data_IF_871653443571
#
_entry.id   IF_871653443571
#
_cell.length_a   1.000
_cell.length_b   1.000
_cell.length_c   1.000
_cell.angle_alpha   90.00
_cell.angle_beta   90.00
_cell.angle_gamma   90.00
#
_symmetry.space_group_name_H-M   'P 1'
#
loop_
_entity.id
_entity.type
_entity.pdbx_description
1 polymer ?
#
# COMPACT_ATOMS: atom_id res chain seq x y z
N UNK A 1 -29.02 -9.65 -15.10
CA UNK A 1 -28.09 -8.71 -14.87
C UNK A 1 -27.92 -7.60 -14.24
N UNK A 2 -26.50 -7.07 -13.75
CA UNK A 2 -26.38 -5.70 -12.95
C UNK A 2 -25.50 -5.16 -13.82
N UNK A 3 -25.53 -3.79 -13.88
CA UNK A 3 -24.80 -3.05 -14.63
C UNK A 3 -23.52 -2.19 -13.36
N UNK A 4 -22.17 -2.58 -13.78
CA UNK A 4 -21.25 -1.92 -13.04
C UNK A 4 -20.34 -0.72 -13.86
N UNK A 5 -20.41 -0.22 -12.88
CA UNK A 5 -19.71 1.07 -13.55
C UNK A 5 -17.85 0.96 -13.99
N UNK A 6 -17.36 -0.05 -13.43
CA UNK A 6 -15.80 -0.45 -14.19
C UNK A 6 -15.93 -1.65 -14.64
N UNK A 7 -15.09 -2.61 -14.97
CA UNK A 7 -14.80 -4.20 -14.74
C UNK A 7 -14.60 -4.84 -13.34
N UNK A 8 -13.59 -3.71 -12.51
CA UNK A 8 -13.27 -4.35 -11.39
C UNK A 8 -14.56 -4.39 -10.78
N UNK A 9 -15.29 -3.71 -10.55
CA UNK A 9 -16.57 -3.57 -9.94
C UNK A 9 -17.32 -5.07 -9.93
N UNK A 10 -17.29 -5.25 -11.49
CA UNK A 10 -18.04 -6.26 -12.32
C UNK A 10 -17.31 -7.68 -11.03
N UNK A 11 -16.47 -7.92 -11.35
CA UNK A 11 -15.41 -9.13 -11.10
C UNK A 11 -15.86 -9.03 -9.48
N UNK A 12 -15.55 -8.29 -8.87
CA UNK A 12 -16.12 -8.01 -7.29
C UNK A 12 -17.36 -8.72 -6.89
N UNK A 13 -18.28 -7.91 -7.69
CA UNK A 13 -19.78 -8.35 -7.58
C UNK A 13 -19.80 -10.28 -8.19
N UNK A 14 -19.23 -10.45 -9.05
CA UNK A 14 -19.38 -11.51 -9.73
C UNK A 14 -18.95 -12.54 -8.94
N UNK A 15 -17.78 -12.11 -7.83
CA UNK A 15 -17.30 -12.81 -6.74
C UNK A 15 -18.04 -13.29 -5.69
N UNK A 16 -18.73 -12.27 -5.39
CA UNK A 16 -19.45 -11.79 -4.13
C UNK A 16 -20.33 -12.85 -4.58
N UNK A 17 -21.34 -12.91 -5.57
CA UNK A 17 -22.57 -13.62 -6.09
C UNK A 17 -22.54 -14.63 -6.05
N UNK A 18 -20.96 -15.03 -6.37
CA UNK A 18 -21.00 -16.95 -6.80
C UNK A 18 -20.65 -17.40 -5.36
N UNK A 19 -19.82 -16.68 -4.29
CA UNK A 19 -19.54 -17.21 -2.97
C UNK A 19 -21.25 -17.07 -2.08
N UNK A 20 -21.87 -15.80 -2.28
CA UNK A 20 -23.54 -16.17 -1.80
C UNK A 20 -24.45 -17.35 -2.36
N UNK A 21 -24.40 -17.25 -3.59
CA UNK A 21 -25.38 -18.66 -3.97
C UNK A 21 -24.89 -19.91 -4.34
N UNK A 22 -23.00 -20.05 -4.54
CA UNK A 22 -22.71 -21.35 -4.50
C UNK A 22 -23.20 -22.24 -6.28
N UNK A 23 -23.03 -21.21 -7.33
CA UNK A 23 -23.82 -21.85 -8.53
C UNK A 23 -22.63 -23.31 -8.96
N UNK A 24 -23.36 -24.60 -9.24
CA UNK A 24 -23.19 -25.52 -9.39
C UNK A 24 -22.00 -26.00 -10.60
N UNK A 25 -21.96 -24.65 -11.30
CA UNK A 25 -21.23 -25.04 -12.46
C UNK A 25 -19.46 -24.23 -12.51
N UNK A 26 -19.64 -22.82 -11.62
CA UNK A 26 -18.72 -21.96 -11.24
C UNK A 26 -17.92 -22.31 -10.53
N UNK A 27 -16.78 -23.58 -10.95
CA UNK A 27 -15.76 -24.09 -9.54
C UNK A 27 -14.52 -23.52 -9.26
N UNK A 28 -14.27 -22.65 -10.22
CA UNK A 28 -12.40 -21.84 -10.27
C UNK A 28 -13.03 -20.68 -8.60
N UNK A 29 -13.89 -19.80 -8.78
CA UNK A 29 -14.78 -19.00 -7.91
C UNK A 29 -15.26 -19.28 -6.33
N UNK A 30 -15.18 -20.46 -6.35
CA UNK A 30 -16.05 -21.12 -5.27
C UNK A 30 -14.85 -21.63 -4.18
N UNK A 31 -13.61 -21.55 -4.56
CA UNK A 31 -12.20 -22.11 -3.69
C UNK A 31 -11.93 -20.66 -3.41
N UNK A 32 -11.59 -20.33 -2.05
CA UNK A 32 -11.18 -18.91 -1.19
C UNK A 32 -9.21 -19.00 -1.52
N UNK A 33 -9.14 -19.80 -1.85
CA UNK A 33 -7.71 -19.92 -1.88
C UNK A 33 -7.05 -19.99 -3.09
N UNK A 34 -7.88 -19.20 -4.22
CA UNK A 34 -7.33 -17.82 -5.22
C UNK A 34 -7.37 -16.59 -5.12
N UNK A 35 -7.82 -15.83 -4.39
CA UNK A 35 -7.47 -14.39 -3.76
C UNK A 35 -6.37 -13.83 -2.85
N UNK A 36 -6.24 -13.08 -3.62
CA UNK A 36 -4.98 -12.06 -2.99
C UNK A 36 -5.39 -10.82 -2.38
N UNK A 37 -4.87 -10.52 -1.54
CA UNK A 37 -5.42 -8.83 -1.00
C UNK A 37 -4.05 -7.98 -0.16
N UNK A 38 -4.19 -6.60 -0.79
CA UNK A 38 -3.06 -5.65 0.35
C UNK A 38 -3.95 -5.45 1.40
N UNK A 39 -3.26 -6.17 2.07
CA UNK A 39 -3.68 -6.26 3.84
C UNK A 39 -3.20 -5.02 4.45
N UNK A 40 -3.61 -4.17 4.88
CA UNK A 40 -3.14 -2.49 5.89
C UNK A 40 -3.79 -2.83 7.58
N UNK A 41 -2.83 -3.20 8.09
CA UNK A 41 -2.93 -3.55 10.01
C UNK A 41 -3.59 -2.55 10.50
N UNK A 42 -4.39 -2.61 11.53
CA UNK A 42 -5.11 -1.74 12.14
C UNK A 42 -4.41 -0.96 13.60
N UNK A 43 -2.68 -1.84 13.50
CA UNK A 43 -2.13 -0.84 14.48
C UNK A 43 -1.72 0.45 14.71
N UNK A 44 -1.08 0.77 15.71
CA UNK A 44 -0.52 1.77 16.16
C UNK A 44 -0.07 2.10 14.88
N UNK A 45 1.39 1.14 14.68
CA UNK A 45 2.52 1.01 13.55
C UNK A 45 1.55 0.28 12.40
N UNK A 46 0.72 1.16 11.59
CA UNK A 46 0.84 0.59 10.16
C UNK A 46 1.45 -0.61 9.51
N UNK A 47 0.85 -1.44 8.63
CA UNK A 47 1.31 -2.28 8.21
C UNK A 47 1.18 -2.44 6.15
N UNK A 48 1.65 -2.26 5.65
CA UNK A 48 0.86 -2.82 4.15
C UNK A 48 1.24 -3.95 4.15
N UNK A 49 0.63 -5.03 4.14
CA UNK A 49 1.21 -6.35 3.71
C UNK A 49 0.06 -7.26 2.72
N UNK A 50 0.30 -9.01 2.56
CA UNK A 50 -0.36 -9.44 1.31
C UNK A 50 -0.79 -10.68 2.17
N UNK A 51 -2.02 -10.88 1.73
CA UNK A 51 -2.94 -11.77 2.47
C UNK A 51 -3.97 -12.45 1.15
N UNK A 52 -4.40 -14.17 1.90
CA UNK A 52 -5.36 -14.47 0.98
C UNK A 52 -6.52 -14.70 1.86
N UNK A 53 -6.79 -14.13 3.18
CA UNK A 53 -7.53 -14.22 4.30
C UNK A 53 -7.71 -12.62 4.46
N UNK A 54 -9.75 -12.17 4.67
CA UNK A 54 -10.07 -11.41 5.74
C UNK A 54 -9.83 -11.34 6.85
N UNK A 55 -9.67 -12.14 7.46
CA UNK A 55 -9.57 -12.48 9.40
C UNK A 55 -9.67 -11.65 10.22
N UNK A 56 -9.54 -10.34 9.63
CA UNK A 56 -9.12 -9.18 10.79
C UNK A 56 -9.70 -8.22 10.44
N UNK A 57 -10.98 -7.65 11.45
CA UNK A 57 -12.53 -6.73 10.94
C UNK A 57 -11.57 -5.49 11.53
N UNK A 58 -10.55 -5.06 11.85
CA UNK A 58 -9.94 -4.35 12.37
C UNK A 58 -8.84 -3.83 11.06
N UNK A 59 -8.81 -4.47 10.10
CA UNK A 59 -7.37 -4.35 8.81
C UNK A 59 -8.48 -3.57 7.80
N UNK A 60 -7.72 -2.94 7.29
CA UNK A 60 -8.41 -2.04 5.56
C UNK A 60 -7.92 -3.45 4.94
N UNK A 61 -8.58 -3.67 3.31
CA UNK A 61 -7.81 -4.03 2.62
C UNK A 61 -8.32 -3.81 1.68
N UNK A 62 -7.23 -4.15 0.17
CA UNK A 62 -7.06 -3.46 -1.51
C UNK A 62 -7.17 -4.99 -1.79
N UNK A 63 -8.45 -5.15 -3.09
CA UNK A 63 -8.48 -6.17 -3.80
C UNK A 63 -9.99 -6.25 -3.77
N UNK A 64 -10.25 -7.96 -4.22
CA UNK A 64 -9.52 -9.07 -4.27
C UNK A 64 -8.54 -8.95 -5.85
N UNK A 65 -7.70 -9.95 -5.84
CA UNK A 65 -6.84 -9.99 -6.88
C UNK A 65 -6.10 -11.08 -7.66
N UNK A 66 -6.22 -11.47 -8.60
CA UNK A 66 -6.50 -12.90 -9.05
C UNK A 66 -4.52 -13.57 -9.18
N UNK A 67 -3.74 -12.25 -9.00
CA UNK A 67 -2.13 -12.28 -9.44
C UNK A 67 -1.74 -12.52 -8.08
N UNK A 68 -1.29 -13.25 -7.58
CA UNK A 68 -0.32 -13.32 -5.91
C UNK A 68 1.27 -12.60 -7.03
N UNK A 69 1.66 -12.68 -8.22
CA UNK A 69 2.42 -12.19 -8.36
C UNK A 69 2.13 -10.37 -8.34
N UNK A 70 1.44 -10.33 -8.88
CA UNK A 70 1.11 -8.73 -8.86
C UNK A 70 1.10 -7.91 -7.39
N UNK A 71 0.26 -8.48 -6.80
CA UNK A 71 0.18 -7.97 -5.21
C UNK A 71 1.45 -8.12 -4.40
N UNK A 72 1.89 -9.13 -4.87
CA UNK A 72 3.32 -8.76 -4.03
C UNK A 72 4.55 -7.97 -4.70
N UNK A 73 4.49 -8.16 -6.08
CA UNK A 73 5.15 -6.85 -6.88
C UNK A 73 4.79 -5.47 -6.50
N UNK A 74 3.40 -5.26 -6.42
CA UNK A 74 2.65 -3.77 -5.73
C UNK A 74 3.31 -3.34 -4.43
N UNK A 75 3.13 -4.19 -3.51
CA UNK A 75 3.02 -4.25 -2.20
C UNK A 75 5.09 -3.94 -2.24
N UNK A 76 6.20 -4.66 -2.83
CA UNK A 76 7.19 -4.78 -3.00
C UNK A 76 7.58 -3.14 -3.49
N UNK A 77 7.16 -2.84 -4.53
CA UNK A 77 7.25 -1.91 -5.67
C UNK A 77 6.81 -0.12 -4.01
N UNK A 78 5.69 -0.10 -3.52
CA UNK A 78 4.98 0.94 -2.69
C UNK A 78 6.10 1.15 -1.46
N UNK A 79 5.93 -0.05 -0.79
CA UNK A 79 7.03 -0.14 0.18
C UNK A 79 8.76 0.02 -0.13
N UNK A 80 9.20 0.16 -1.62
CA UNK A 80 10.37 1.13 -1.90
C UNK A 80 10.16 2.20 -1.92
N UNK A 81 9.37 3.04 -2.91
CA UNK A 81 9.41 4.08 -3.34
C UNK A 81 8.72 5.23 -1.89
N UNK A 82 8.00 4.81 -0.75
CA UNK A 82 7.87 5.23 0.09
C UNK A 82 8.41 4.73 1.62
N UNK A 83 9.36 4.16 1.35
CA UNK A 83 10.68 3.82 2.04
C UNK A 83 9.62 2.45 3.49
N UNK A 84 8.36 1.88 3.37
CA UNK A 84 8.26 1.14 4.26
C UNK A 84 9.25 0.28 4.36
N UNK A 85 8.61 -0.30 6.08
CA UNK A 85 9.75 -1.40 6.80
C UNK A 85 8.73 -3.21 5.77
N UNK A 86 9.90 -3.69 5.68
CA UNK A 86 9.81 -5.25 5.58
C UNK A 86 9.92 -6.02 6.28
N UNK A 87 9.84 -5.48 7.36
CA UNK A 87 9.79 -6.61 8.88
C UNK A 87 9.27 -6.68 9.79
N UNK A 88 9.31 -7.35 10.59
CA UNK A 88 8.33 -8.10 11.53
C UNK A 88 8.71 -7.31 12.98
N UNK A 89 9.49 -6.43 13.29
CA UNK A 89 10.12 -5.59 14.50
C UNK A 89 8.27 -4.72 14.89
N UNK A 90 8.87 -4.92 16.07
CA UNK A 90 7.61 -3.72 16.94
C UNK A 90 8.78 -2.31 17.17
N UNK A 91 7.79 -1.22 16.62
CA UNK A 91 8.39 -0.18 16.59
C UNK A 91 8.20 0.56 17.55
N UNK A 92 7.36 0.34 19.01
CA UNK A 92 7.76 0.92 19.97
C UNK A 92 8.33 0.87 20.84
N UNK A 93 9.39 0.06 20.76
CA UNK A 93 10.95 0.28 21.41
C UNK A 93 12.16 0.34 20.31
N UNK A 94 13.32 1.54 20.72
CA UNK A 94 14.23 1.42 19.95
C UNK A 94 14.99 0.63 19.94
N UNK A 95 15.28 -0.07 18.44
CA UNK A 95 16.51 -0.79 18.06
C UNK A 95 17.54 -0.44 16.92
N UNK A 96 18.48 -1.26 16.93
CA UNK A 96 19.30 -0.80 15.77
C UNK A 96 19.00 -0.88 14.22
N UNK A 97 19.29 0.01 13.72
CA UNK A 97 18.50 -0.21 11.94
C UNK A 97 19.19 -1.42 11.76
N UNK A 98 19.03 -2.04 10.25
CA UNK A 98 18.75 -2.70 9.57
C UNK A 98 19.54 -2.90 8.88
N UNK A 99 19.86 -3.49 7.56
CA UNK A 99 20.45 -2.99 6.70
C UNK A 99 19.54 -2.19 5.71
N UNK A 100 18.46 -2.59 5.47
CA UNK A 100 17.02 -1.86 4.42
C UNK A 100 17.40 -0.31 4.86
N UNK A 101 17.71 0.34 6.11
CA UNK A 101 17.78 1.29 6.87
C UNK A 101 19.56 2.48 5.84
N UNK A 102 20.32 1.14 5.61
CA UNK A 102 21.42 2.06 5.83
C UNK A 102 21.63 1.76 3.62
N UNK A 103 21.47 0.99 3.13
CA UNK A 103 20.89 1.18 1.80
C UNK A 103 19.66 2.08 1.59
N UNK A 104 19.38 2.95 2.34
CA UNK A 104 17.61 3.68 2.33
C UNK A 104 16.51 3.28 2.07
N UNK A 105 16.35 1.83 1.61
CA UNK A 105 14.90 1.25 1.32
C UNK A 105 14.07 1.03 3.07
N UNK A 106 14.16 1.47 3.95
CA UNK A 106 13.48 1.88 5.27
C UNK A 106 13.50 3.23 6.07
N UNK A 107 13.13 4.06 6.04
CA UNK A 107 12.96 5.13 7.11
C UNK A 107 13.43 4.68 8.39
N UNK A 108 13.65 3.52 8.68
CA UNK A 108 13.57 2.45 10.17
C UNK A 108 12.84 3.66 11.52
N UNK A 109 11.39 3.26 11.55
CA UNK A 109 10.56 3.89 12.27
C UNK A 109 11.49 3.29 13.68
N UNK A 110 11.86 1.98 13.78
CA UNK A 110 12.42 1.75 14.72
C UNK A 110 13.56 2.23 15.54
N UNK A 111 14.05 3.12 15.24
CA UNK A 111 14.66 4.47 15.61
C UNK A 111 14.11 5.26 16.97
N UNK A 112 12.56 5.13 16.65
CA UNK A 112 11.94 6.36 17.12
C UNK A 112 12.63 7.62 17.07
N UNK A 113 13.20 7.87 15.79
CA UNK A 113 13.08 9.36 15.37
C UNK A 113 11.83 9.56 14.66
N UNK A 114 11.19 8.89 14.55
CA UNK A 114 9.26 9.26 13.66
C UNK A 114 8.73 8.94 14.72
N UNK A 115 7.86 9.78 14.78
CA UNK A 115 6.51 9.87 15.37
C UNK A 115 5.19 8.56 14.74
N UNK A 116 4.20 8.11 15.14
CA UNK A 116 3.66 7.07 14.75
C UNK A 116 2.66 7.89 13.70
N UNK A 117 2.48 8.82 13.84
CA UNK A 117 1.30 9.90 13.29
C UNK A 117 2.20 10.35 11.73
N UNK A 118 3.55 11.06 12.13
CA UNK A 118 4.11 10.97 10.74
C UNK A 118 4.46 9.69 9.71
N UNK A 119 4.46 8.52 10.77
CA UNK A 119 4.76 7.60 10.08
C UNK A 119 3.63 6.68 9.42
N UNK A 120 2.24 6.89 10.33
CA UNK A 120 0.98 6.88 9.22
C UNK A 120 0.65 8.05 8.00
N UNK A 121 1.07 9.01 8.10
CA UNK A 121 0.80 9.94 7.18
C UNK A 121 1.07 9.29 5.90
N UNK A 122 2.16 8.88 6.11
CA UNK A 122 3.21 8.21 4.90
C UNK A 122 3.08 6.63 4.68
N UNK A 123 1.86 6.05 5.35
CA UNK A 123 1.05 4.86 5.22
C UNK A 123 -0.41 5.25 4.02
N UNK A 124 -0.74 6.13 4.64
CA UNK A 124 -1.93 6.57 4.25
C UNK A 124 -1.54 7.20 2.45
N UNK A 125 -0.51 8.01 2.32
CA UNK A 125 -0.02 8.43 1.03
C UNK A 125 0.27 7.45 0.39
N UNK A 126 1.00 5.98 0.72
CA UNK A 126 1.15 4.70 0.16
C UNK A 126 -0.65 4.18 -0.38
N UNK A 127 -1.09 3.91 0.47
CA UNK A 127 -2.58 3.06 0.39
C UNK A 127 -3.58 4.13 -0.90
N UNK A 128 -3.33 5.53 -0.99
CA UNK A 128 -3.77 6.50 -1.90
C UNK A 128 -3.48 6.24 -3.05
N UNK A 129 -1.56 5.95 -3.06
CA UNK A 129 -1.31 5.38 -4.30
C UNK A 129 -1.84 4.14 -4.69
N UNK A 130 -2.39 3.20 -3.93
CA UNK A 130 -1.99 2.11 -4.69
C UNK A 130 -4.02 2.38 -4.97
N UNK A 131 -4.44 2.67 -4.47
CA UNK A 131 -6.39 3.40 -5.04
C UNK A 131 -6.37 3.52 -6.28
N UNK A 132 -5.59 5.07 -6.08
CA UNK A 132 -5.78 6.12 -7.09
C UNK A 132 -4.78 5.68 -8.47
N UNK A 133 -5.71 6.35 -9.43
CA UNK A 133 -4.06 6.70 -10.62
C UNK A 133 -2.89 7.97 -9.86
N UNK A 134 -1.67 6.90 -10.79
CA UNK A 134 -0.40 7.92 -9.83
C UNK A 134 -0.18 9.24 -10.01
N UNK A 135 -1.11 10.15 -11.00
CA UNK A 135 -1.15 11.49 -11.20
C UNK A 135 -1.68 12.43 -9.87
N UNK A 136 -2.70 12.06 -9.51
CA UNK A 136 -3.29 12.46 -8.42
C UNK A 136 -2.72 12.94 -6.95
N UNK A 137 -1.85 11.20 -7.10
CA UNK A 137 -1.20 11.08 -5.54
C UNK A 137 0.35 12.07 -5.97
N UNK A 138 0.53 12.07 -7.07
CA UNK A 138 1.94 13.42 -7.32
C UNK A 138 1.59 14.86 -7.18
N UNK A 139 0.27 15.34 -7.32
CA UNK A 139 -0.45 16.46 -7.10
C UNK A 139 0.13 17.02 -5.22
N UNK A 140 -0.30 15.55 -4.63
CA UNK A 140 -0.57 15.69 -3.25
C UNK A 140 0.75 15.92 -2.52
N UNK A 141 1.90 14.79 -2.96
CA UNK A 141 2.97 15.06 -2.18
C UNK A 141 3.97 16.50 -2.86
N UNK A 142 3.44 17.04 -4.26
CA UNK A 142 3.66 18.15 -4.66
C UNK A 142 3.45 19.85 -3.38
N UNK A 143 2.13 19.35 -3.29
CA UNK A 143 2.04 20.20 -2.32
C UNK A 143 2.46 20.17 -0.83
N UNK A 144 2.72 19.08 -0.19
CA UNK A 144 2.78 18.67 1.24
C UNK A 144 4.43 19.11 0.82
N UNK A 145 5.43 18.75 -0.28
CA UNK A 145 6.79 19.16 -0.03
C UNK A 145 6.57 20.40 -0.31
N UNK A 146 6.01 21.19 -0.73
CA UNK A 146 5.96 23.19 -0.68
C UNK A 146 5.86 23.30 0.76
N UNK A 147 4.81 22.43 1.27
CA UNK A 147 4.36 23.35 2.80
C UNK A 147 5.32 22.75 3.79
N UNK A 148 6.23 21.93 3.36
CA UNK A 148 7.26 21.08 3.73
C UNK A 148 8.54 22.58 3.85
N UNK A 149 8.36 23.17 2.63
CA UNK A 149 9.66 23.63 2.57
C UNK A 149 9.40 24.83 2.60
N UNK A 150 8.19 25.52 2.92
CA UNK A 150 7.70 27.09 3.91
C UNK A 150 7.60 26.79 5.38
N UNK A 151 7.93 25.47 5.96
CA UNK A 151 7.97 25.22 7.29
C UNK A 151 9.88 25.21 7.94
N UNK A 152 9.82 25.18 6.74
CA UNK A 152 11.99 25.05 6.54
C UNK A 152 12.34 23.69 6.68
N UNK A 153 11.73 23.00 6.47
CA UNK A 153 12.03 21.08 7.28
C UNK A 153 12.44 20.73 5.39
N UNK A 154 13.63 21.03 5.31
CA UNK A 154 14.05 20.28 3.93
C UNK A 154 14.67 19.01 4.15
N UNK A 155 14.83 18.55 5.08
CA UNK A 155 15.10 16.97 4.83
C UNK A 155 13.53 16.31 4.67
N UNK A 156 12.75 17.14 4.97
CA UNK A 156 11.49 15.72 4.84
C UNK A 156 10.78 16.29 3.56
N UNK A 157 11.34 17.99 2.72
CA UNK A 157 11.04 18.12 1.48
C UNK A 157 11.79 17.21 0.43
N UNK A 158 12.90 16.68 1.12
CA UNK A 158 13.68 16.14 -0.19
C UNK A 158 13.43 14.93 -0.02
N UNK A 159 12.95 14.43 1.01
CA UNK A 159 12.19 12.72 1.08
C UNK A 159 10.95 12.93 0.27
N UNK A 160 10.33 13.82 -0.02
CA UNK A 160 8.68 14.03 -0.66
C UNK A 160 9.15 14.17 -2.36
N UNK A 161 10.26 15.16 -2.82
CA UNK A 161 10.43 15.21 -4.07
C UNK A 161 11.14 14.11 -4.77
N UNK A 162 12.19 12.83 -3.63
CA UNK A 162 12.56 11.63 -3.99
C UNK A 162 11.06 10.69 -4.29
N UNK A 163 10.47 10.80 -3.85
CA UNK A 163 8.98 9.88 -3.81
C UNK A 163 8.50 10.30 -4.94
N UNK A 164 8.43 11.53 -5.76
CA UNK A 164 7.46 11.87 -6.83
C UNK A 164 8.44 11.54 -7.87
N UNK A 165 9.50 11.52 -7.28
CA UNK A 165 10.32 11.37 -8.67
C UNK A 165 10.28 9.79 -9.15
N UNK A 166 10.50 8.80 -7.86
CA UNK A 166 10.01 7.66 -8.01
C UNK A 166 8.65 7.04 -8.70
N UNK A 167 7.78 7.77 -8.56
CA UNK A 167 6.88 7.69 -9.02
C UNK A 167 5.87 7.93 -10.49
N UNK A 168 6.89 9.00 -11.05
CA UNK A 168 6.83 9.59 -12.42
C UNK A 168 7.72 8.86 -13.15
N UNK A 169 8.71 8.21 -12.63
CA UNK A 169 9.59 7.08 -13.40
C UNK A 169 8.67 5.88 -13.54
N UNK A 170 7.86 5.22 -12.21
CA UNK A 170 7.12 4.40 -12.44
C UNK A 170 5.49 4.36 -13.84
N UNK A 171 5.04 5.87 -14.07
CA UNK A 171 4.34 5.80 -14.74
C UNK A 171 4.69 6.13 -15.91
N UNK A 172 6.20 6.29 -16.42
CA UNK A 172 6.96 6.75 -17.57
C UNK A 172 6.67 5.15 -18.51
N UNK A 173 7.23 4.17 -17.25
CA UNK A 173 7.82 2.90 -18.16
C UNK A 173 6.37 2.08 -17.74
N UNK A 174 5.36 2.72 -17.67
CA UNK A 174 3.71 1.42 -18.14
C UNK A 174 3.49 1.85 -18.91
N UNK A 175 3.71 3.06 -19.93
CA UNK A 175 3.52 3.61 -21.05
C UNK A 175 3.99 2.53 -22.46
#
# INVERSE_FOLDING_TARGET
YVLCDSEFEALILENSLIKQNQPKYNILLKDDKGYHYIKITGDKWRKITTSMQLDDKSAESIGPSYSSAVVKDTVAEVRKIFKLPDCNRSFDKYSKPCLNFHIGLCEAPCRANISAEQYNETVDSAISFIKNSGDDIVKILEQNMLCAAEKLDFEYAAKLRDRINAIKKLNDSQK
#
